data_IF_490401478299
#
_entry.id   IF_490401478299
#
_cell.length_a   1.000
_cell.length_b   1.000
_cell.length_c   1.000
_cell.angle_alpha   90.00
_cell.angle_beta   90.00
_cell.angle_gamma   90.00
#
_symmetry.space_group_name_H-M   'P 1'
#
loop_
_entity.id
_entity.type
_entity.pdbx_description
1 polymer ?
#
# COMPACT_ATOMS: atom_id res chain seq x y z
N UNK A 1 -42.22 -47.57 -48.03
CA UNK A 1 -41.99 -47.29 -46.71
C UNK A 1 -42.87 -48.83 -46.06
N UNK A 2 -42.34 -49.82 -45.30
CA UNK A 2 -43.02 -50.70 -44.53
C UNK A 2 -43.61 -49.72 -42.84
N UNK A 3 -44.84 -50.33 -43.29
CA UNK A 3 -45.75 -49.81 -42.12
C UNK A 3 -45.24 -49.96 -40.46
N UNK A 4 -44.16 -50.82 -40.06
CA UNK A 4 -43.44 -51.02 -39.31
C UNK A 4 -42.36 -49.60 -39.42
N UNK A 5 -41.42 -49.25 -40.38
CA UNK A 5 -40.97 -47.88 -40.51
C UNK A 5 -41.98 -46.87 -40.02
N UNK A 6 -43.00 -46.67 -40.18
CA UNK A 6 -44.03 -45.32 -39.71
C UNK A 6 -44.10 -45.57 -38.37
N UNK A 7 -44.38 -46.88 -37.97
CA UNK A 7 -44.45 -46.70 -36.97
C UNK A 7 -43.11 -46.48 -35.54
N UNK A 8 -42.24 -47.36 -36.01
CA UNK A 8 -41.24 -47.10 -35.59
C UNK A 8 -40.67 -45.37 -35.56
N UNK A 9 -40.99 -44.71 -36.29
CA UNK A 9 -40.96 -43.32 -36.96
C UNK A 9 -41.19 -42.69 -35.96
N UNK A 10 -43.08 -42.75 -35.58
CA UNK A 10 -43.42 -42.24 -34.95
C UNK A 10 -43.55 -42.19 -33.41
N UNK A 11 -43.12 -43.65 -32.60
CA UNK A 11 -42.60 -43.60 -31.39
C UNK A 11 -41.64 -42.73 -30.92
N UNK A 12 -40.23 -42.91 -32.47
CA UNK A 12 -39.31 -41.89 -31.96
C UNK A 12 -40.13 -40.64 -31.81
N UNK A 13 -40.94 -40.16 -32.92
CA UNK A 13 -41.09 -38.33 -32.74
C UNK A 13 -41.60 -38.60 -31.17
N UNK A 14 -42.73 -39.24 -30.63
CA UNK A 14 -43.66 -38.91 -29.48
C UNK A 14 -42.35 -39.34 -28.23
N UNK A 15 -41.19 -40.07 -28.10
CA UNK A 15 -40.42 -40.26 -27.29
C UNK A 15 -39.18 -38.85 -27.42
N UNK A 16 -39.21 -38.64 -28.32
CA UNK A 16 -38.46 -37.01 -28.47
C UNK A 16 -38.95 -35.82 -28.19
N UNK A 17 -40.75 -35.95 -28.18
CA UNK A 17 -41.40 -34.96 -27.62
C UNK A 17 -41.25 -34.73 -25.81
N UNK A 18 -41.22 -36.09 -25.37
CA UNK A 18 -40.77 -36.46 -24.06
C UNK A 18 -39.38 -36.02 -23.84
N UNK A 19 -38.61 -36.51 -24.06
CA UNK A 19 -37.13 -36.91 -23.80
C UNK A 19 -36.84 -34.80 -23.92
N UNK A 20 -36.35 -34.47 -25.47
CA UNK A 20 -36.26 -32.77 -25.43
C UNK A 20 -36.42 -32.03 -23.93
N UNK A 21 -37.67 -31.67 -24.07
CA UNK A 21 -37.90 -30.53 -22.84
C UNK A 21 -37.33 -30.99 -21.21
N UNK A 22 -37.12 -32.40 -21.04
CA UNK A 22 -36.53 -32.68 -19.83
C UNK A 22 -34.41 -32.30 -19.96
N UNK A 23 -34.43 -32.44 -21.23
CA UNK A 23 -33.00 -32.49 -21.50
C UNK A 23 -32.42 -31.06 -21.80
N UNK A 24 -33.45 -30.33 -21.86
CA UNK A 24 -33.56 -28.72 -21.97
C UNK A 24 -33.54 -28.21 -20.65
N UNK A 25 -34.21 -28.87 -19.54
CA UNK A 25 -34.55 -28.37 -18.61
C UNK A 25 -33.17 -28.23 -17.49
N UNK A 26 -32.75 -29.94 -17.58
CA UNK A 26 -31.39 -30.10 -17.21
C UNK A 26 -30.70 -29.35 -17.37
N UNK A 27 -29.98 -29.17 -18.96
CA UNK A 27 -29.05 -28.37 -19.55
C UNK A 27 -29.42 -27.02 -18.96
N UNK A 28 -30.14 -26.19 -19.19
CA UNK A 28 -30.95 -24.93 -18.84
C UNK A 28 -30.14 -24.78 -16.64
N UNK A 29 -30.65 -25.85 -16.04
CA UNK A 29 -30.31 -25.89 -14.80
C UNK A 29 -29.19 -25.90 -14.87
N UNK A 30 -28.33 -26.73 -15.30
CA UNK A 30 -26.79 -27.03 -15.36
C UNK A 30 -26.05 -25.37 -15.46
N UNK A 31 -26.42 -24.96 -16.70
CA UNK A 31 -25.84 -23.66 -17.34
C UNK A 31 -26.31 -22.40 -16.29
N UNK A 32 -27.49 -22.32 -15.85
CA UNK A 32 -27.76 -21.63 -14.87
C UNK A 32 -26.51 -21.63 -13.40
N UNK A 33 -26.83 -22.91 -12.94
CA UNK A 33 -26.00 -23.05 -11.74
C UNK A 33 -24.33 -23.16 -12.04
N UNK A 34 -23.94 -23.33 -12.92
CA UNK A 34 -21.89 -22.88 -13.65
C UNK A 34 -22.23 -21.53 -13.62
N UNK A 35 -23.14 -20.81 -14.31
CA UNK A 35 -23.24 -19.14 -13.98
C UNK A 35 -23.54 -18.30 -12.77
N UNK A 36 -23.92 -19.24 -12.21
CA UNK A 36 -24.26 -18.59 -10.63
C UNK A 36 -22.81 -18.68 -9.61
N UNK A 37 -22.36 -19.76 -10.05
CA UNK A 37 -20.98 -19.96 -8.98
C UNK A 37 -19.99 -19.41 -9.55
N UNK A 38 -19.87 -19.08 -10.75
CA UNK A 38 -19.08 -17.68 -11.22
C UNK A 38 -19.15 -16.65 -11.29
N UNK A 39 -20.20 -16.03 -10.62
CA UNK A 39 -20.77 -14.82 -10.70
C UNK A 39 -20.18 -14.52 -9.21
N UNK A 40 -21.32 -15.81 -8.25
CA UNK A 40 -20.53 -15.66 -7.53
C UNK A 40 -18.92 -15.40 -6.77
N UNK A 41 -18.45 -16.43 -7.21
CA UNK A 41 -17.12 -16.58 -7.51
C UNK A 41 -15.73 -14.78 -7.58
N UNK A 42 -16.86 -13.95 -8.78
CA UNK A 42 -16.24 -13.48 -9.18
C UNK A 42 -16.60 -11.96 -8.13
N UNK A 43 -18.16 -11.98 -7.79
CA UNK A 43 -18.53 -11.16 -6.53
C UNK A 43 -17.42 -11.14 -5.37
N UNK A 44 -17.30 -12.26 -4.67
CA UNK A 44 -16.17 -12.11 -3.83
C UNK A 44 -14.82 -12.47 -4.07
N UNK A 45 -14.42 -12.26 -4.94
CA UNK A 45 -12.54 -11.53 -5.42
C UNK A 45 -12.82 -10.55 -5.44
N UNK A 46 -14.12 -9.42 -6.41
CA UNK A 46 -13.95 -8.14 -5.81
C UNK A 46 -14.52 -7.63 -4.51
N UNK A 47 -14.73 -8.11 -3.58
CA UNK A 47 -15.28 -8.06 -2.60
C UNK A 47 -13.90 -8.12 -1.65
N UNK A 48 -13.00 -8.91 -2.00
CA UNK A 48 -11.66 -8.70 -1.24
C UNK A 48 -10.96 -7.93 -2.28
N UNK A 49 -10.48 -7.36 -3.28
CA UNK A 49 -10.09 -6.63 -3.95
C UNK A 49 -10.42 -5.26 -3.33
N UNK A 50 -11.66 -4.97 -3.08
CA UNK A 50 -12.33 -3.78 -2.35
C UNK A 50 -11.83 -3.16 -1.26
N UNK A 51 -11.90 -4.50 -0.48
CA UNK A 51 -11.23 -4.68 1.04
C UNK A 51 -9.69 -4.35 0.98
N UNK A 52 -9.02 -5.07 0.02
CA UNK A 52 -7.92 -4.86 0.23
C UNK A 52 -6.82 -3.35 -0.26
N UNK A 53 -8.33 -2.44 -0.85
CA UNK A 53 -8.45 -0.97 -1.47
C UNK A 53 -8.19 -0.44 0.24
N UNK A 54 -9.66 -0.89 0.67
CA UNK A 54 -10.00 0.06 1.28
C UNK A 54 -9.26 0.46 3.32
N UNK A 55 -8.60 -1.49 3.28
CA UNK A 55 -8.77 -1.37 4.39
C UNK A 55 -6.92 -1.31 4.83
N UNK A 56 -6.37 -1.66 3.46
CA UNK A 56 -4.81 -1.39 3.41
C UNK A 56 -4.07 -0.79 2.70
N UNK A 57 -4.34 -0.95 1.63
CA UNK A 57 -3.68 -0.15 0.57
C UNK A 57 -3.92 1.20 0.53
N UNK A 58 -5.02 1.30 -0.06
CA UNK A 58 -5.58 3.34 0.58
C UNK A 58 -5.08 3.73 2.10
N UNK A 59 -4.99 3.54 3.00
CA UNK A 59 -4.93 3.52 4.09
C UNK A 59 -3.11 3.86 4.34
N UNK A 60 -2.73 2.84 3.78
CA UNK A 60 -1.27 2.92 3.91
C UNK A 60 -0.40 4.08 2.77
N UNK A 61 -1.14 3.70 1.77
CA UNK A 61 -0.98 5.11 1.20
C UNK A 61 -1.02 6.37 1.20
N UNK A 62 -2.26 6.99 2.00
CA UNK A 62 -2.15 8.01 2.36
C UNK A 62 -1.32 8.48 3.93
N UNK A 63 -1.06 7.30 4.69
CA UNK A 63 0.44 7.19 5.47
C UNK A 63 1.68 8.79 4.44
N UNK A 64 1.90 7.44 3.76
CA UNK A 64 3.16 7.74 2.78
C UNK A 64 3.06 8.89 1.98
N UNK A 65 1.73 9.05 1.86
CA UNK A 65 1.69 10.70 1.15
C UNK A 65 2.04 11.77 1.90
N UNK A 66 1.30 12.21 3.19
CA UNK A 66 1.96 12.88 3.90
C UNK A 66 3.20 12.67 4.92
N UNK A 67 3.84 11.45 4.78
CA UNK A 67 4.79 11.21 5.15
C UNK A 67 5.86 12.42 3.79
N UNK A 68 6.01 11.70 2.56
CA UNK A 68 6.51 12.69 1.77
C UNK A 68 6.37 14.34 1.78
N UNK A 69 5.15 14.34 1.45
CA UNK A 69 4.76 16.13 1.85
C UNK A 69 5.54 17.01 2.70
N UNK A 70 5.70 16.14 4.59
CA UNK A 70 6.31 16.50 4.91
C UNK A 70 8.04 16.84 4.83
N UNK A 71 7.98 15.60 4.96
CA UNK A 71 9.93 15.36 4.26
C UNK A 71 10.53 16.29 3.00
N UNK A 72 9.81 16.17 2.36
CA UNK A 72 9.83 16.87 1.41
C UNK A 72 10.18 18.84 1.58
N UNK A 73 9.05 18.95 2.00
CA UNK A 73 9.59 20.42 2.74
C UNK A 73 10.43 20.93 3.86
N UNK A 74 10.44 19.89 4.47
CA UNK A 74 11.64 19.96 5.25
C UNK A 74 12.74 19.58 4.68
N UNK A 75 13.02 18.93 3.62
CA UNK A 75 14.74 18.59 3.32
C UNK A 75 14.70 19.91 2.32
N UNK A 76 13.66 20.24 1.38
CA UNK A 76 14.21 22.10 0.79
C UNK A 76 14.50 23.45 1.88
N UNK A 77 13.37 23.70 3.17
CA UNK A 77 14.29 24.48 4.11
C UNK A 77 15.61 24.13 4.77
N UNK A 78 15.81 23.00 4.91
CA UNK A 78 17.48 22.48 5.18
C UNK A 78 18.37 23.12 4.13
N UNK A 79 17.98 22.30 2.86
CA UNK A 79 19.21 22.48 1.93
C UNK A 79 18.97 24.29 1.82
N UNK A 80 17.97 24.82 2.15
CA UNK A 80 18.11 26.81 2.21
C UNK A 80 18.76 27.34 2.90
N UNK A 81 18.41 26.64 4.29
CA UNK A 81 18.99 26.71 5.63
C UNK A 81 20.84 26.86 5.91
N UNK A 82 21.33 25.52 5.19
CA UNK A 82 22.71 25.43 5.12
C UNK A 82 23.40 26.54 4.54
N UNK A 83 23.55 26.93 2.86
CA UNK A 83 23.86 28.27 2.57
C UNK A 83 23.91 29.21 2.89
N UNK A 84 22.36 29.64 3.30
CA UNK A 84 22.15 30.67 4.19
C UNK A 84 23.48 31.13 5.61
N UNK A 85 23.26 30.23 6.61
CA UNK A 85 24.06 30.02 7.58
C UNK A 85 25.68 30.07 7.18
N UNK A 86 26.12 29.73 6.55
CA UNK A 86 27.26 29.81 5.94
C UNK A 86 27.85 30.44 4.90
N UNK A 87 26.82 31.37 4.77
CA UNK A 87 26.90 32.97 3.96
C UNK A 87 27.20 34.34 5.44
N UNK A 88 26.15 33.85 6.10
CA UNK A 88 26.41 34.82 7.46
C UNK A 88 27.74 34.20 8.45
N UNK A 89 27.82 32.66 8.45
CA UNK A 89 29.67 32.74 8.96
C UNK A 89 30.73 33.21 7.99
N UNK A 90 30.46 33.36 6.94
CA UNK A 90 31.13 34.35 5.78
C UNK A 90 31.74 35.70 5.88
N UNK A 91 30.32 36.43 6.27
CA UNK A 91 30.45 37.78 5.92
C UNK A 91 30.93 38.59 7.37
N UNK A 92 31.24 37.55 8.16
CA UNK A 92 31.36 38.19 9.84
C UNK A 92 33.11 37.31 10.13
N UNK A 93 33.49 38.81 11.12
CA UNK A 93 34.92 38.64 11.05
C UNK A 93 35.14 37.76 12.07
N UNK A 94 36.68 36.89 12.20
CA UNK A 94 37.31 36.10 12.80
C UNK A 94 37.77 36.19 13.82
N UNK A 95 37.63 35.56 15.41
CA UNK A 95 36.73 34.68 15.45
C UNK A 95 35.02 35.36 15.01
N UNK A 96 33.99 34.15 15.19
CA UNK A 96 32.66 35.18 14.52
C UNK A 96 32.25 35.05 16.20
N UNK A 97 32.37 35.95 17.35
CA UNK A 97 31.98 36.11 18.78
C UNK A 97 30.31 35.74 18.91
N UNK A 98 29.39 36.55 17.88
CA UNK A 98 28.31 36.79 18.01
C UNK A 98 27.29 35.29 17.78
N UNK A 99 28.11 34.12 17.12
CA UNK A 99 27.31 33.16 16.32
C UNK A 99 26.76 32.88 16.66
N UNK A 100 26.27 32.45 18.07
CA UNK A 100 25.14 32.20 18.62
C UNK A 100 23.59 32.87 18.22
N UNK A 101 24.49 34.27 18.72
CA UNK A 101 22.61 35.17 18.37
C UNK A 101 22.01 34.64 16.97
N UNK A 102 23.27 34.78 15.88
CA UNK A 102 22.74 34.65 14.71
C UNK A 102 22.30 33.38 13.98
N UNK A 103 22.98 32.04 14.95
CA UNK A 103 22.19 30.80 14.92
C UNK A 103 21.19 30.78 15.15
N UNK A 104 20.41 31.36 16.26
CA UNK A 104 18.89 31.30 17.03
C UNK A 104 18.05 31.22 16.37
N UNK A 105 17.89 31.60 14.68
CA UNK A 105 16.84 31.34 14.26
C UNK A 105 16.56 29.97 13.70
N UNK A 106 18.10 29.41 13.21
CA UNK A 106 18.40 28.41 12.66
C UNK A 106 18.09 27.41 14.00
N UNK A 107 18.64 27.38 15.06
CA UNK A 107 18.52 26.09 16.26
C UNK A 107 16.80 26.52 15.93
N UNK A 108 15.67 27.31 16.06
CA UNK A 108 14.57 27.34 16.52
C UNK A 108 13.59 26.37 15.00
N UNK A 109 14.34 26.10 13.79
CA UNK A 109 14.19 25.45 12.92
C UNK A 109 14.23 24.45 12.93
N UNK A 110 15.62 23.85 13.31
CA UNK A 110 15.98 22.55 13.64
C UNK A 110 15.39 22.01 14.65
N UNK A 111 14.54 22.61 15.98
CA UNK A 111 14.18 21.95 17.22
C UNK A 111 12.44 21.99 16.43
N UNK A 112 12.02 23.07 15.35
CA UNK A 112 10.47 22.55 14.80
C UNK A 112 10.63 21.19 13.96
N UNK A 113 11.86 20.91 13.70
CA UNK A 113 11.55 20.17 12.53
C UNK A 113 12.09 18.23 13.47
N UNK A 114 12.62 18.58 14.64
CA UNK A 114 13.08 17.47 15.32
C UNK A 114 11.33 17.22 16.20
N UNK A 115 10.87 17.90 16.13
CA UNK A 115 9.53 18.06 16.98
C UNK A 115 8.39 17.37 16.10
N UNK A 116 8.26 18.26 14.24
CA UNK A 116 7.32 17.29 13.51
C UNK A 116 8.24 15.85 13.67
N UNK A 117 9.54 15.48 13.46
CA UNK A 117 9.77 14.19 13.16
C UNK A 117 9.21 13.82 14.25
N UNK A 118 9.18 13.79 15.80
CA UNK A 118 8.38 12.51 16.63
C UNK A 118 7.34 12.92 17.02
N UNK A 119 6.91 13.89 16.53
CA UNK A 119 5.25 13.86 16.91
C UNK A 119 4.53 13.69 15.63
N UNK A 120 4.97 13.82 14.76
CA UNK A 120 3.88 13.85 13.55
C UNK A 120 4.59 12.47 12.55
N UNK A 121 5.55 12.25 12.13
CA UNK A 121 6.14 11.33 10.74
C UNK A 121 6.41 10.33 11.56
N UNK A 122 7.06 9.61 12.73
CA UNK A 122 7.07 8.66 13.38
C UNK A 122 5.51 7.97 13.87
N UNK A 123 5.07 9.09 14.26
CA UNK A 123 3.54 8.49 14.21
C UNK A 123 2.54 7.64 13.21
N UNK A 124 3.05 8.18 12.01
CA UNK A 124 2.73 7.83 10.74
C UNK A 124 3.09 6.23 10.24
N UNK A 125 4.48 6.09 10.34
CA UNK A 125 4.78 5.14 10.54
C UNK A 125 4.66 3.58 11.18
N UNK A 126 3.85 4.10 12.55
CA UNK A 126 3.62 3.30 13.71
C UNK A 126 2.05 3.15 12.74
N UNK A 127 1.34 3.71 12.52
CA UNK A 127 0.16 4.05 11.85
C UNK A 127 0.11 2.61 10.14
N UNK A 128 1.52 3.14 9.65
CA UNK A 128 1.42 2.54 8.51
C UNK A 128 1.92 0.48 8.89
N UNK A 129 2.62 0.25 10.12
CA UNK A 129 3.12 -0.73 10.43
C UNK A 129 1.54 -1.98 11.04
N UNK A 130 0.98 -0.57 12.29
CA UNK A 130 -0.40 -1.01 12.60
C UNK A 130 -1.30 -1.80 11.64
N UNK A 131 -1.58 -0.82 10.70
CA UNK A 131 -2.16 -1.30 9.21
C UNK A 131 -1.76 -2.51 8.70
N UNK A 132 -0.48 -2.58 8.14
CA UNK A 132 0.16 -3.72 8.00
C UNK A 132 0.16 -4.78 9.02
N UNK A 133 0.30 -4.74 10.45
CA UNK A 133 -0.03 -5.91 11.04
C UNK A 133 -1.44 -6.77 11.07
N UNK A 134 -2.15 -5.39 11.57
CA UNK A 134 -4.06 -5.98 11.52
C UNK A 134 -4.48 -6.92 9.95
N UNK A 135 -4.01 -6.26 9.42
CA UNK A 135 -4.74 -6.33 7.59
C UNK A 135 -3.58 -6.92 6.53
N UNK A 136 -2.76 -7.74 7.96
CA UNK A 136 -1.76 -8.51 7.03
C UNK A 136 -2.31 -9.79 5.68
N UNK A 137 -3.36 -10.07 6.04
CA UNK A 137 -3.95 -11.29 5.08
C UNK A 137 -4.37 -10.05 3.82
N UNK A 138 -5.19 -9.20 3.80
CA UNK A 138 -5.12 -8.46 2.84
C UNK A 138 -3.60 -8.08 2.05
N UNK A 139 -2.40 -8.46 2.26
CA UNK A 139 -1.50 -7.68 1.49
C UNK A 139 -1.34 -8.94 0.56
N UNK A 140 -0.97 -8.30 -0.51
CA UNK A 140 -0.24 -9.23 -1.47
C UNK A 140 1.27 -9.94 -1.34
N UNK A 141 1.78 -11.07 -1.78
CA UNK A 141 3.26 -11.85 -1.18
C UNK A 141 4.07 -10.71 -1.46
N UNK A 142 4.28 -10.53 -2.17
CA UNK A 142 5.40 -8.93 -2.73
C UNK A 142 5.40 -7.84 -1.79
N UNK A 143 4.21 -7.44 -1.36
CA UNK A 143 4.04 -6.25 -0.53
C UNK A 143 4.41 -6.63 0.76
N UNK A 144 4.22 -8.13 1.55
CA UNK A 144 4.60 -9.01 2.64
C UNK A 144 6.26 -9.06 3.06
N UNK A 145 6.52 -9.70 2.06
CA UNK A 145 7.97 -9.51 2.03
C UNK A 145 9.09 -8.05 2.55
N UNK A 146 8.00 -6.88 2.71
CA UNK A 146 9.09 -5.46 3.34
C UNK A 146 8.28 -5.81 4.50
N UNK A 147 7.52 -5.91 5.24
CA UNK A 147 7.06 -6.16 6.85
C UNK A 147 8.05 -6.15 7.84
N UNK A 148 9.36 -7.16 7.70
CA UNK A 148 10.28 -6.91 8.18
C UNK A 148 11.40 -5.75 8.44
N UNK A 149 11.45 -4.89 7.19
CA UNK A 149 12.37 -3.97 6.75
C UNK A 149 11.26 -2.78 7.26
N UNK A 150 10.36 -2.61 6.93
CA UNK A 150 9.40 -1.67 7.79
C UNK A 150 9.44 -1.72 9.17
N UNK A 151 9.56 -3.03 9.76
CA UNK A 151 9.66 -2.79 11.06
C UNK A 151 10.82 -2.56 11.75
N UNK A 152 11.83 -2.79 11.36
CA UNK A 152 13.18 -2.63 11.03
C UNK A 152 13.44 -0.70 11.52
N UNK A 153 13.12 -0.43 10.44
CA UNK A 153 12.81 0.57 10.22
C UNK A 153 12.12 2.17 11.46
N UNK A 154 11.27 1.19 11.70
CA UNK A 154 10.17 2.41 13.08
C UNK A 154 11.15 2.20 14.37
N UNK A 155 11.44 0.72 14.47
CA UNK A 155 12.07 0.18 15.54
C UNK A 155 13.70 1.45 16.08
N UNK A 156 14.18 1.44 14.80
CA UNK A 156 15.93 2.11 14.59
C UNK A 156 15.19 3.51 15.04
N UNK A 157 14.20 4.07 14.66
CA UNK A 157 13.92 5.34 15.38
C UNK A 157 13.31 5.12 16.61
N UNK A 158 12.30 4.30 16.92
CA UNK A 158 11.71 4.60 18.18
C UNK A 158 13.65 4.27 19.18
N UNK A 159 14.05 3.71 19.11
CA UNK A 159 15.72 3.59 19.59
C UNK A 159 16.34 4.90 19.84
N UNK A 160 16.44 5.30 18.55
CA UNK A 160 16.87 6.45 18.75
C UNK A 160 16.71 7.64 19.39
N UNK A 161 15.17 7.82 19.37
CA UNK A 161 13.99 8.95 20.19
C UNK A 161 14.33 8.56 21.43
N UNK A 162 14.57 7.47 22.75
CA UNK A 162 14.40 7.13 23.59
C UNK A 162 16.07 7.28 23.84
N UNK A 163 16.76 7.57 22.82
CA UNK A 163 18.24 7.39 23.72
C UNK A 163 18.92 6.35 23.44
N UNK A 164 18.02 4.87 23.61
CA UNK A 164 18.63 3.32 24.06
C UNK A 164 19.71 3.05 22.63
N UNK A 165 20.10 4.00 21.69
CA UNK A 165 20.99 3.41 20.87
C UNK A 165 22.25 4.42 20.74
N UNK A 166 23.22 4.32 20.90
CA UNK A 166 24.56 5.37 20.50
C UNK A 166 24.24 5.38 18.96
N UNK A 167 24.54 7.11 18.74
CA UNK A 167 24.85 7.58 17.41
C UNK A 167 25.62 7.03 16.44
N UNK A 168 26.68 6.40 16.96
CA UNK A 168 28.00 5.46 16.22
C UNK A 168 27.51 3.95 15.87
N UNK A 169 26.09 3.66 16.45
CA UNK A 169 25.69 2.63 16.02
C UNK A 169 24.44 2.55 14.95
N UNK A 170 23.73 3.81 15.50
CA UNK A 170 23.01 4.31 14.23
C UNK A 170 23.51 4.52 12.51
N UNK A 171 24.71 5.10 12.87
CA UNK A 171 25.56 5.43 11.56
C UNK A 171 26.14 4.02 10.59
N UNK A 172 26.55 2.94 11.77
CA UNK A 172 26.78 1.62 11.24
C UNK A 172 25.41 0.73 10.44
N UNK A 173 24.39 0.99 11.26
CA UNK A 173 23.23 0.51 10.76
C UNK A 173 22.60 1.24 9.26
N UNK A 174 22.87 0.58 8.12
CA UNK A 174 21.76 1.11 6.96
C UNK A 174 20.59 0.97 7.59
N UNK A 175 20.11 2.33 8.03
CA UNK A 175 18.85 2.78 8.72
C UNK A 175 18.46 3.70 7.65
N UNK A 176 19.27 4.00 6.74
CA UNK A 176 18.08 5.10 5.69
C UNK A 176 16.69 5.05 5.42
N UNK A 177 15.77 5.60 4.85
CA UNK A 177 14.91 5.69 4.38
C UNK A 177 14.78 5.37 3.01
N UNK A 178 15.87 5.31 2.20
CA UNK A 178 16.23 5.07 0.98
C UNK A 178 15.71 3.53 0.67
N UNK A 179 16.21 2.75 1.46
CA UNK A 179 15.96 1.28 1.53
C UNK A 179 14.15 0.82 1.27
N UNK A 180 13.39 1.71 2.17
CA UNK A 180 11.70 1.77 1.80
C UNK A 180 11.00 2.29 0.41
N UNK A 181 11.91 2.82 -0.39
CA UNK A 181 12.03 3.22 -1.81
C UNK A 181 11.34 2.47 -2.43
N UNK A 182 11.47 1.08 -2.54
CA UNK A 182 10.40 -0.33 -3.63
C UNK A 182 9.70 -0.57 -2.54
N UNK A 183 9.45 -0.34 -1.74
CA UNK A 183 8.12 -0.97 -0.98
C UNK A 183 7.09 0.44 -1.21
N UNK A 184 7.53 1.37 -1.26
CA UNK A 184 7.06 2.75 -1.69
C UNK A 184 6.39 2.51 -2.56
N UNK A 185 6.67 2.58 -3.90
CA UNK A 185 6.48 2.43 -5.30
C UNK A 185 5.52 1.20 -5.32
N UNK A 186 6.06 -0.21 -4.92
CA UNK A 186 4.59 -1.69 -4.84
C UNK A 186 3.77 -0.99 -4.39
N UNK A 187 3.72 -0.18 -3.10
CA UNK A 187 2.58 0.23 -2.56
C UNK A 187 1.52 1.17 -3.80
N UNK A 188 1.93 2.24 -4.64
CA UNK A 188 1.37 2.55 -5.61
C UNK A 188 1.44 2.07 -6.80
N UNK A 189 1.58 1.53 -7.49
CA UNK A 189 1.12 0.28 -8.67
C UNK A 189 0.45 -0.54 -7.69
N UNK A 190 0.43 -0.86 -6.64
CA UNK A 190 -0.27 -2.30 -6.57
C UNK A 190 -1.92 -1.69 -6.58
N UNK A 191 -2.22 -0.39 -5.50
CA UNK A 191 -3.42 -0.12 -5.99
C UNK A 191 -3.73 0.65 -7.23
N UNK A 192 -2.88 1.20 -8.06
CA UNK A 192 -3.61 1.25 -9.86
C UNK A 192 -3.78 -0.33 -10.18
N UNK A 193 -3.24 -1.46 -9.94
CA UNK A 193 -3.56 -2.32 -10.38
C UNK A 193 -4.91 -2.88 -9.82
N UNK A 194 -4.98 -2.84 -8.41
CA UNK A 194 -6.17 -3.21 -8.11
C UNK A 194 -7.72 -2.14 -8.48
N UNK A 195 -7.17 -1.28 -8.54
CA UNK A 195 -8.55 -0.31 -8.95
C UNK A 195 -8.86 -0.72 -10.38
N UNK A 196 -7.81 -1.03 -11.12
CA UNK A 196 -7.95 -1.47 -12.47
C UNK A 196 -9.12 -2.54 -12.45
N UNK A 197 -8.06 -4.05 -11.98
CA UNK A 197 -9.25 -4.98 -11.97
C UNK A 197 -10.60 -4.90 -11.10
N UNK A 198 -10.80 -4.03 -10.23
CA UNK A 198 -12.14 -3.47 -9.90
C UNK A 198 -13.13 -3.05 -10.65
N UNK A 199 -12.29 -2.02 -11.53
CA UNK A 199 -13.13 -1.23 -12.58
C UNK A 199 -13.37 -2.11 -14.28
N UNK A 200 -13.09 -3.11 -14.10
CA UNK A 200 -13.11 -4.30 -15.10
C UNK A 200 -12.93 -3.76 -16.50
N UNK A 201 -11.72 -2.85 -16.36
CA UNK A 201 -11.14 -2.12 -17.43
C UNK A 201 -9.60 -2.54 -17.72
#
# INVERSE_FOLDING_TARGET
MSKENIEIINNLIDLSKIVLPALFTLLAGSFGYRYGLRLMKNQKRLEFIERQLREFYSPMLGCLKRIKAKSELRFEISKASDPAWQKICGEHPKPFLEHKKYFEPFEKQIMYDNKQLREELIPLYDKMLAIFTENYYLAESETKNWYSELTRFVEIWHRWLDESIPAEVIKELEHKEERLTPFYQGLESQIVKLQKELSGK
#
